data_IF_715540965023
#
_entry.id   IF_715540965023
#
_cell.length_a   1.000
_cell.length_b   1.000
_cell.length_c   1.000
_cell.angle_alpha   90.00
_cell.angle_beta   90.00
_cell.angle_gamma   90.00
#
_symmetry.space_group_name_H-M   'P 1'
#
loop_
_entity.id
_entity.type
_entity.pdbx_description
1 polymer ?
#
# COMPACT_ATOMS: atom_id res chain seq x y z
N UNK A 1 -13.89 13.27 -2.00
CA UNK A 1 -12.87 13.22 -3.17
C UNK A 1 -11.70 12.45 -3.14
N UNK A 2 -11.68 11.69 -3.86
CA UNK A 2 -10.19 10.62 -4.26
C UNK A 2 -8.73 11.39 -3.80
N UNK A 3 -7.72 10.83 -3.52
CA UNK A 3 -6.63 11.19 -3.27
C UNK A 3 -5.82 11.44 -4.81
N UNK A 4 -5.27 12.19 -4.94
CA UNK A 4 -3.89 11.83 -6.42
C UNK A 4 -3.26 11.30 -6.37
N UNK A 5 -3.07 10.96 -8.05
CA UNK A 5 -2.31 9.95 -8.13
C UNK A 5 -1.13 10.40 -8.81
N UNK A 6 0.42 10.62 -8.36
CA UNK A 6 1.29 10.53 -8.55
C UNK A 6 2.45 9.38 -8.98
N UNK A 7 2.68 8.51 -10.40
CA UNK A 7 3.36 7.89 -10.63
C UNK A 7 4.71 8.16 -10.83
N UNK A 8 5.43 6.85 -10.48
CA UNK A 8 6.99 6.79 -10.78
C UNK A 8 7.51 5.54 -11.53
N UNK A 9 7.98 5.38 -12.86
CA UNK A 9 8.08 4.53 -13.51
C UNK A 9 9.35 3.75 -12.73
N UNK A 10 10.54 4.46 -12.13
CA UNK A 10 11.51 3.71 -11.41
C UNK A 10 11.08 3.12 -9.92
N UNK A 11 12.28 2.26 -9.05
CA UNK A 11 11.61 1.56 -8.18
C UNK A 11 11.70 2.71 -6.87
N UNK A 12 11.43 2.13 -5.80
CA UNK A 12 11.66 3.25 -4.19
C UNK A 12 13.06 2.76 -4.16
N UNK A 13 13.66 4.14 -3.98
CA UNK A 13 15.42 4.03 -3.21
C UNK A 13 15.39 4.37 -2.08
N UNK A 14 16.35 4.34 -0.98
CA UNK A 14 16.26 4.48 0.13
C UNK A 14 16.29 6.08 0.51
N UNK A 15 16.61 7.12 -0.80
CA UNK A 15 17.04 8.29 -0.76
C UNK A 15 15.24 9.05 -0.80
N UNK A 16 14.60 8.40 -2.06
CA UNK A 16 13.06 8.69 -2.15
C UNK A 16 12.24 7.83 -0.72
N UNK A 17 12.56 6.97 -0.30
CA UNK A 17 11.54 6.48 1.07
C UNK A 17 11.75 7.17 2.12
N UNK A 18 12.82 8.02 2.31
CA UNK A 18 13.00 9.08 3.50
C UNK A 18 12.44 10.27 3.37
N UNK A 19 11.76 10.87 2.61
CA UNK A 19 11.10 11.73 2.16
C UNK A 19 9.33 11.32 2.28
N UNK A 20 9.15 10.28 2.28
CA UNK A 20 7.65 9.66 2.61
C UNK A 20 7.55 9.31 4.44
N UNK A 21 6.45 9.43 5.04
CA UNK A 21 6.07 9.04 6.20
C UNK A 21 5.54 7.62 6.85
N UNK A 22 4.72 7.46 5.50
CA UNK A 22 3.85 5.75 5.63
C UNK A 22 4.19 5.22 4.07
N UNK A 23 4.67 3.90 4.04
CA UNK A 23 4.85 3.24 3.09
C UNK A 23 4.74 2.35 2.97
N UNK A 24 3.71 1.82 2.58
CA UNK A 24 3.07 0.56 1.84
C UNK A 24 3.76 -0.08 0.95
N UNK A 25 4.81 -1.61 0.68
CA UNK A 25 5.88 -2.25 -0.20
C UNK A 25 4.71 -2.93 0.04
N UNK A 26 4.52 -3.64 -1.84
CA UNK A 26 3.40 -4.71 -2.11
C UNK A 26 4.47 -5.35 -2.97
N UNK A 27 4.72 -6.68 -2.43
CA UNK A 27 5.31 -7.79 -2.70
C UNK A 27 5.14 -9.38 -3.77
N UNK A 28 6.02 -9.85 -4.45
CA UNK A 28 5.08 -10.83 -5.41
C UNK A 28 5.21 -11.90 -3.82
N UNK A 29 4.42 -12.63 -4.08
CA UNK A 29 4.72 -13.99 -3.26
C UNK A 29 5.80 -14.76 -3.65
N UNK A 30 7.00 -15.04 -2.81
CA UNK A 30 8.01 -15.62 -2.90
C UNK A 30 8.63 -16.11 -1.20
N UNK A 31 9.12 -17.49 -0.99
CA UNK A 31 9.55 -18.16 -0.30
C UNK A 31 10.64 -17.51 0.47
N UNK A 32 11.27 -16.66 -0.18
CA UNK A 32 12.39 -15.74 0.16
C UNK A 32 12.97 -14.23 -0.35
N UNK A 33 13.00 -13.65 1.17
CA UNK A 33 12.93 -11.90 0.56
C UNK A 33 14.34 -11.95 -0.17
N UNK A 34 14.34 -10.89 -1.49
CA UNK A 34 15.59 -10.86 -2.19
C UNK A 34 16.54 -9.91 -0.83
N UNK A 35 17.82 -10.26 -0.97
CA UNK A 35 18.95 -9.22 0.08
C UNK A 35 19.19 -7.79 -0.22
N UNK A 36 18.11 -7.29 -1.58
CA UNK A 36 18.56 -5.68 -2.35
C UNK A 36 17.85 -5.27 -2.22
N UNK A 37 16.18 -5.52 -1.30
CA UNK A 37 15.13 -4.84 -0.98
C UNK A 37 15.35 -3.58 -0.47
N UNK A 38 15.03 -2.40 -0.83
CA UNK A 38 14.71 -1.27 0.40
C UNK A 38 14.21 -1.85 1.69
N UNK A 39 14.39 -1.41 2.49
CA UNK A 39 14.25 -1.68 4.29
C UNK A 39 13.56 -2.86 4.34
N UNK A 40 14.58 -3.96 3.64
CA UNK A 40 15.08 -5.75 3.97
C UNK A 40 15.02 -5.75 5.02
N UNK A 41 16.18 -4.94 5.88
CA UNK A 41 16.86 -5.27 6.77
C UNK A 41 15.73 -5.33 8.46
N UNK A 42 14.49 -4.57 8.21
CA UNK A 42 13.67 -3.93 9.00
C UNK A 42 12.69 -5.04 8.55
N UNK A 43 12.29 -5.62 7.72
CA UNK A 43 11.46 -6.40 7.39
C UNK A 43 11.77 -8.00 8.25
N UNK A 44 13.25 -8.35 7.86
CA UNK A 44 13.81 -9.35 8.57
C UNK A 44 13.64 -9.44 10.14
N UNK A 45 13.84 -8.13 10.65
CA UNK A 45 14.04 -8.01 11.80
C UNK A 45 12.53 -8.01 12.75
N UNK A 46 11.80 -7.08 11.58
CA UNK A 46 10.08 -7.70 12.57
C UNK A 46 9.43 -8.86 12.49
N UNK A 47 9.87 -9.60 11.42
CA UNK A 47 9.52 -11.10 11.36
C UNK A 47 9.98 -12.22 12.21
N UNK A 48 11.86 -11.73 12.51
CA UNK A 48 12.05 -12.43 13.75
C UNK A 48 11.52 -11.87 15.53
N UNK A 49 11.22 -10.57 15.27
CA UNK A 49 10.97 -10.40 16.64
C UNK A 49 9.57 -11.11 16.51
N UNK A 50 8.57 -11.07 15.64
CA UNK A 50 7.23 -11.33 15.60
C UNK A 50 6.94 -13.15 15.21
N UNK A 51 7.93 -13.68 15.59
CA UNK A 51 8.52 -15.15 15.02
C UNK A 51 7.63 -15.73 13.89
N UNK A 52 7.83 -14.73 12.86
CA UNK A 52 6.77 -15.14 11.85
C UNK A 52 7.69 -15.76 10.40
N UNK A 53 7.16 -16.71 9.49
CA UNK A 53 8.14 -17.14 8.38
C UNK A 53 7.66 -16.27 6.98
N UNK A 54 8.54 -15.78 6.25
CA UNK A 54 8.35 -15.16 5.30
C UNK A 54 7.20 -15.59 4.51
N UNK A 55 6.76 -16.35 4.09
CA UNK A 55 5.70 -17.04 3.74
C UNK A 55 4.45 -16.69 4.30
N UNK A 56 4.28 -16.60 5.55
CA UNK A 56 3.20 -15.87 6.30
C UNK A 56 3.05 -14.53 5.68
N UNK A 57 3.55 -13.96 5.45
CA UNK A 57 3.24 -12.57 5.06
C UNK A 57 2.19 -12.79 3.97
N UNK A 58 2.17 -13.27 3.30
CA UNK A 58 0.77 -14.00 2.46
C UNK A 58 -0.48 -13.87 2.75
N UNK A 59 -0.44 -14.25 4.38
CA UNK A 59 -1.88 -13.87 5.25
C UNK A 59 -2.31 -12.91 6.15
N UNK A 60 -1.24 -12.46 6.88
CA UNK A 60 -0.95 -11.33 7.41
C UNK A 60 -0.08 -10.46 7.25
N UNK A 61 -0.36 -8.94 6.87
CA UNK A 61 0.66 -8.02 6.30
C UNK A 61 1.45 -7.29 7.62
N UNK A 62 2.71 -7.31 7.95
CA UNK A 62 3.22 -6.45 9.01
C UNK A 62 3.76 -5.49 8.66
N UNK A 63 3.49 -4.51 10.05
CA UNK A 63 3.72 -2.92 9.91
C UNK A 63 5.84 -3.25 11.04
N UNK A 64 5.94 -1.87 10.55
CA UNK A 64 7.27 -1.71 11.31
C UNK A 64 7.67 -0.39 11.06
N UNK A 65 8.17 0.29 11.82
CA UNK A 65 8.77 1.32 12.25
C UNK A 65 10.54 1.70 11.65
N UNK A 66 10.67 2.02 10.56
CA UNK A 66 12.22 2.37 10.05
C UNK A 66 12.55 3.35 10.71
N UNK A 67 14.12 3.60 11.08
CA UNK A 67 15.51 3.64 11.70
C UNK A 67 15.19 5.83 11.47
N UNK A 68 14.40 6.11 10.39
CA UNK A 68 14.09 7.44 10.48
C UNK A 68 12.76 8.02 10.74
N UNK A 69 11.95 6.89 11.18
CA UNK A 69 10.74 7.65 12.12
C UNK A 69 9.63 7.01 11.27
N UNK A 70 9.84 6.32 9.96
CA UNK A 70 9.03 6.27 8.66
C UNK A 70 8.34 4.75 9.01
N UNK A 71 6.40 4.91 9.09
CA UNK A 71 6.13 3.84 9.16
C UNK A 71 5.66 3.16 7.86
N UNK A 72 6.12 1.87 8.10
CA UNK A 72 6.51 0.71 6.68
C UNK A 72 4.91 -0.39 6.67
N UNK A 73 4.66 -0.58 5.93
CA UNK A 73 3.46 -1.65 6.16
C UNK A 73 4.29 -2.88 4.55
N UNK A 74 3.96 -3.96 4.76
CA UNK A 74 4.72 -5.16 3.58
C UNK A 74 3.23 -6.24 3.86
N UNK A 75 3.29 -6.36 2.89
CA UNK A 75 2.03 -7.28 2.31
C UNK A 75 2.46 -8.20 0.71
N UNK A 76 2.11 -9.60 1.12
CA UNK A 76 2.55 -10.13 -0.25
C UNK A 76 1.59 -10.64 -1.08
N UNK A 77 1.29 -10.52 -2.33
CA UNK A 77 0.27 -11.13 -2.53
C UNK A 77 0.44 -12.07 -3.89
N UNK A 78 -0.45 -13.52 -3.39
CA UNK A 78 -0.39 -14.59 -3.83
C UNK A 78 -1.30 -15.04 -4.78
N UNK A 79 -0.73 -15.56 -6.28
CA UNK A 79 -1.49 -15.26 -7.28
C UNK A 79 -2.65 -16.22 -7.86
N UNK A 80 -3.08 -16.97 -6.56
CA UNK A 80 -3.85 -18.22 -6.57
C UNK A 80 -4.54 -17.61 -5.74
N UNK A 81 -5.35 -16.39 -5.13
CA UNK A 81 -6.10 -15.76 -4.03
C UNK A 81 -7.47 -14.93 -5.45
N UNK A 82 -8.19 -14.84 -5.16
CA UNK A 82 -9.54 -14.17 -5.40
C UNK A 82 -8.83 -12.68 -5.53
N UNK A 83 -9.81 -11.93 -6.17
CA UNK A 83 -9.51 -10.34 -6.58
C UNK A 83 -9.33 -9.71 -4.82
N UNK A 84 -10.74 -10.16 -4.55
CA UNK A 84 -11.53 -9.79 -3.27
C UNK A 84 -10.41 -10.27 -1.76
N UNK A 85 -9.78 -11.23 -1.76
CA UNK A 85 -8.72 -11.66 -0.89
C UNK A 85 -7.77 -10.92 -1.06
N UNK A 86 -7.09 -10.53 -2.15
CA UNK A 86 -5.64 -9.69 -2.33
C UNK A 86 -6.15 -7.94 -1.90
N UNK A 87 -7.22 -7.83 -1.98
CA UNK A 87 -8.13 -6.15 -2.12
C UNK A 87 -7.73 -6.46 -0.06
N UNK A 88 -8.70 -7.30 0.57
CA UNK A 88 -8.40 -7.69 1.74
C UNK A 88 -7.09 -7.41 2.28
N UNK A 89 -6.01 -8.29 1.75
CA UNK A 89 -4.99 -8.24 2.25
C UNK A 89 -4.38 -7.04 2.05
N UNK A 90 -4.50 -6.22 1.27
CA UNK A 90 -4.36 -4.50 0.74
C UNK A 90 -4.46 -3.86 2.35
N UNK A 91 -5.71 -3.47 1.96
CA UNK A 91 -6.75 -3.41 3.29
C UNK A 91 -6.44 -3.33 4.58
N UNK A 92 -6.04 -4.58 4.81
CA UNK A 92 -5.36 -4.91 6.01
C UNK A 92 -3.75 -4.37 6.39
N UNK A 93 -3.29 -4.38 5.01
CA UNK A 93 -1.91 -3.20 5.64
C UNK A 93 -2.03 -2.07 5.50
N UNK A 94 -3.13 -1.49 4.55
CA UNK A 94 -3.35 -0.34 4.83
C UNK A 94 -3.76 0.68 6.37
N UNK A 95 -4.89 -0.19 6.85
CA UNK A 95 -5.73 -0.07 7.89
C UNK A 95 -4.59 0.86 9.19
N UNK A 96 -3.43 0.48 9.38
CA UNK A 96 -2.18 0.83 10.58
C UNK A 96 -1.78 2.09 9.73
N UNK A 97 -1.82 2.05 8.90
CA UNK A 97 -1.13 3.90 7.86
C UNK A 97 -2.02 4.61 8.08
N UNK A 98 -3.28 4.46 7.51
CA UNK A 98 -4.34 5.12 7.87
C UNK A 98 -4.80 5.63 9.26
N UNK A 99 -4.60 4.75 9.93
CA UNK A 99 -4.87 4.78 11.40
C UNK A 99 -4.00 6.46 12.03
N UNK A 100 -2.82 6.96 11.34
CA UNK A 100 -1.92 7.94 11.83
C UNK A 100 -2.74 9.01 10.81
N UNK A 101 -3.87 9.04 10.13
CA UNK A 101 -4.33 9.96 9.77
C UNK A 101 -3.11 10.73 8.28
N UNK A 102 -2.36 10.15 7.40
CA UNK A 102 -1.27 10.59 6.47
C UNK A 102 -1.79 11.38 6.11
N UNK A 103 -1.26 12.47 5.21
CA UNK A 103 -1.62 13.42 4.09
C UNK A 103 -1.48 12.71 3.02
N UNK A 104 -0.38 11.72 2.52
CA UNK A 104 0.21 11.12 1.98
C UNK A 104 0.31 9.39 1.84
N UNK A 105 0.56 8.49 0.80
CA UNK A 105 1.40 7.37 1.22
C UNK A 105 2.05 7.10 -0.29
N UNK A 106 3.16 6.38 -0.40
CA UNK A 106 3.68 6.28 -0.81
C UNK A 106 3.70 4.58 -1.64
N UNK A 107 3.40 4.23 -2.34
CA UNK A 107 3.09 2.87 -2.33
C UNK A 107 3.96 1.83 -3.34
N UNK A 108 5.14 0.91 -3.15
CA UNK A 108 5.54 0.47 -3.92
C UNK A 108 5.50 -0.69 -4.45
N UNK A 109 5.37 -1.19 -5.55
CA UNK A 109 5.37 -2.79 -6.04
C UNK A 109 6.54 -3.44 -6.95
N UNK A 110 6.33 -4.29 -6.42
CA UNK A 110 7.60 -5.34 -6.65
C UNK A 110 7.08 -6.51 -7.72
N UNK A 111 8.27 -7.58 -8.08
CA UNK A 111 8.14 -8.51 -9.22
C UNK A 111 8.00 -8.26 -10.75
N UNK A 112 7.78 -8.73 -11.29
CA UNK A 112 8.04 -8.77 -12.92
C UNK A 112 6.89 -7.82 -13.27
N UNK A 113 6.94 -6.95 -14.47
CA UNK A 113 6.03 -6.17 -14.95
C UNK A 113 4.46 -6.62 -14.90
N UNK A 114 3.95 -7.92 -15.12
CA UNK A 114 2.74 -7.95 -15.02
C UNK A 114 2.46 -8.28 -13.58
N UNK A 115 3.40 -8.36 -12.44
CA UNK A 115 2.80 -8.44 -11.05
C UNK A 115 3.21 -7.12 -10.85
N UNK A 116 3.68 -6.27 -11.06
CA UNK A 116 4.06 -4.79 -10.83
C UNK A 116 2.29 -4.23 -11.18
N UNK A 117 2.02 -4.54 -12.20
CA UNK A 117 0.80 -3.99 -12.77
C UNK A 117 -0.01 -4.26 -11.85
N UNK A 118 -0.75 -5.86 -11.93
CA UNK A 118 -1.31 -5.85 -10.97
C UNK A 118 -1.48 -5.78 -9.46
N UNK A 119 -0.69 -5.92 -8.98
CA UNK A 119 -0.22 -5.05 -7.62
C UNK A 119 -0.11 -3.92 -7.29
N UNK A 120 0.01 -2.83 -8.47
CA UNK A 120 -0.12 -1.32 -8.45
C UNK A 120 -1.93 -1.33 -8.30
N UNK A 121 -2.30 -1.65 -9.81
CA UNK A 121 -4.19 -1.57 -9.34
C UNK A 121 -4.39 -2.17 -8.01
N UNK A 122 -4.65 -3.45 -7.45
CA UNK A 122 -5.10 -4.32 -5.91
C UNK A 122 -4.62 -2.34 -5.17
N UNK A 123 -3.75 -2.47 -5.08
CA UNK A 123 -2.89 -1.39 -4.09
C UNK A 123 -4.03 0.55 -4.45
N UNK A 124 -4.05 0.47 -5.53
CA UNK A 124 -4.36 1.93 -6.09
C UNK A 124 -5.92 1.86 -5.39
N UNK A 125 -6.72 1.19 -5.89
CA UNK A 125 -8.13 1.12 -5.56
C UNK A 125 -8.33 0.61 -4.29
N UNK A 126 -7.77 -0.16 -3.42
CA UNK A 126 -7.37 0.32 -1.86
C UNK A 126 -7.20 1.06 -1.28
N UNK A 127 -5.86 2.13 -1.53
CA UNK A 127 -5.61 3.12 -0.90
C UNK A 127 -6.45 4.28 -1.48
N UNK A 128 -7.35 4.34 -2.41
CA UNK A 128 -8.65 5.47 -2.78
C UNK A 128 -9.66 4.99 -1.85
N UNK A 129 -9.99 4.11 -2.08
CA UNK A 129 -11.78 3.29 -1.47
C UNK A 129 -11.44 3.83 0.06
N UNK A 130 -9.87 3.48 0.58
CA UNK A 130 -10.31 3.24 2.10
C UNK A 130 -9.08 4.61 2.72
N UNK A 131 -8.65 5.77 2.11
CA UNK A 131 -8.37 6.83 2.25
C UNK A 131 -9.13 8.30 1.94
N UNK A 132 -10.89 7.91 1.67
CA UNK A 132 -11.71 8.42 1.35
C UNK A 132 -12.67 8.81 3.16
N UNK A 133 -12.49 10.21 3.49
CA UNK A 133 -13.32 10.93 4.68
C UNK A 133 -14.86 10.08 4.31
N UNK A 134 -15.23 9.40 4.93
CA UNK A 134 -17.06 8.78 4.73
C UNK A 134 -17.46 10.24 5.66
N UNK A 135 -19.04 10.27 5.85
CA UNK A 135 -20.01 10.65 6.45
C UNK A 135 -20.04 10.21 7.34
N UNK A 136 -19.50 11.05 8.70
CA UNK A 136 -19.49 10.73 9.72
C UNK A 136 -20.33 11.47 10.36
N UNK A 137 -21.71 11.00 11.07
CA UNK A 137 -22.59 11.62 11.78
C UNK A 137 -22.67 11.78 13.29
N UNK A 138 -20.91 11.74 13.74
CA UNK A 138 -20.45 12.26 14.72
C UNK A 138 -20.13 13.42 14.97
N UNK A 139 -20.19 14.32 16.19
CA UNK A 139 -19.63 15.68 16.83
C UNK A 139 -18.00 15.90 16.31
N UNK A 140 -17.08 14.91 16.64
CA UNK A 140 -16.36 15.39 15.82
C UNK A 140 -15.43 14.06 14.86
N UNK A 141 -15.04 14.53 14.04
CA UNK A 141 -15.15 13.75 12.60
C UNK A 141 -13.06 13.67 12.80
N UNK A 142 -12.57 12.71 13.54
CA UNK A 142 -11.62 12.24 13.81
C UNK A 142 -10.70 12.02 12.78
N UNK A 143 -10.65 11.89 11.50
CA UNK A 143 -10.13 10.81 10.41
C UNK A 143 -10.42 12.20 9.35
N UNK A 144 -8.64 11.95 8.26
CA UNK A 144 -8.55 13.37 7.95
C UNK A 144 -8.25 12.19 6.47
N UNK A 145 -8.98 12.45 5.55
CA UNK A 145 -8.56 12.16 4.08
C UNK A 145 -7.19 12.22 3.69
N UNK A 146 -6.79 11.15 2.87
CA UNK A 146 -5.96 11.01 1.92
C UNK A 146 -5.39 12.05 0.57
N UNK A 147 -4.39 12.70 0.59
CA UNK A 147 -4.58 14.22 -0.58
C UNK A 147 -3.69 13.44 -1.54
N UNK A 148 -2.33 12.57 -1.13
CA UNK A 148 -1.87 12.16 -2.03
C UNK A 148 -1.50 10.48 -2.29
N UNK A 149 -1.49 9.94 -3.31
CA UNK A 149 -0.93 8.52 -3.38
C UNK A 149 0.29 8.93 -4.82
N UNK A 150 1.39 8.17 -4.22
CA UNK A 150 3.20 7.95 -4.68
C UNK A 150 2.88 6.56 -5.29
N UNK A 151 2.95 6.33 -6.41
CA UNK A 151 3.11 4.88 -6.80
C UNK A 151 4.46 4.40 -7.44
N UNK A 152 5.44 3.85 -6.73
CA UNK A 152 6.74 2.94 -7.58
C UNK A 152 6.87 2.13 -7.77
N UNK A 153 7.84 1.98 -8.87
CA UNK A 153 7.71 0.49 -9.86
C UNK A 153 6.97 0.86 -11.00
N UNK A 154 5.98 0.99 -11.04
CA UNK A 154 4.81 0.92 -12.26
C UNK A 154 4.63 2.27 -12.72
N UNK A 155 4.20 2.26 -13.77
CA UNK A 155 3.68 3.41 -14.74
C UNK A 155 2.86 2.88 -15.80
N UNK A 156 0.88 3.46 -15.34
CA UNK A 156 0.29 3.00 -16.60
C UNK A 156 0.22 4.73 -17.29
N UNK A 157 -0.19 4.19 -18.48
CA UNK A 157 -0.34 5.58 -19.70
C UNK A 157 -1.68 6.18 -19.67
N UNK A 158 -2.86 5.37 -18.98
CA UNK A 158 -4.13 6.48 -18.53
C UNK A 158 -4.04 6.43 -17.17
N UNK A 159 -2.84 6.50 -16.55
CA UNK A 159 -3.11 6.94 -14.98
C UNK A 159 -4.13 5.96 -14.42
N UNK A 160 -4.29 5.06 -15.03
CA UNK A 160 -5.68 3.97 -14.10
C UNK A 160 -6.96 4.47 -13.68
N UNK A 161 -7.18 5.45 -14.95
CA UNK A 161 -8.34 6.47 -15.10
C UNK A 161 -9.64 5.72 -14.60
N UNK A 162 -9.85 4.26 -15.31
CA UNK A 162 -11.22 3.44 -15.42
C UNK A 162 -11.44 2.88 -13.95
N UNK A 163 -9.92 2.32 -12.96
CA UNK A 163 -10.06 2.18 -11.40
C UNK A 163 -10.45 3.33 -11.15
N UNK A 164 -9.67 4.79 -10.96
CA UNK A 164 -10.35 5.81 -10.37
C UNK A 164 -11.61 6.16 -10.40
N UNK A 165 -12.28 5.95 -11.97
CA UNK A 165 -13.73 5.85 -11.89
C UNK A 165 -14.41 5.10 -11.28
N UNK A 166 -13.51 3.87 -10.97
CA UNK A 166 -14.73 2.97 -10.11
C UNK A 166 -14.61 2.87 -9.08
N UNK A 167 -13.34 3.23 -8.53
CA UNK A 167 -13.50 3.93 -6.76
C UNK A 167 -14.44 5.04 -6.39
N UNK A 168 -14.31 6.06 -7.77
CA UNK A 168 -15.03 7.59 -6.97
C UNK A 168 -16.95 6.69 -7.03
N UNK A 169 -17.06 5.98 -8.04
CA UNK A 169 -18.46 5.27 -8.15
C UNK A 169 -18.63 4.39 -6.43
N UNK A 170 -17.82 3.91 -6.19
CA UNK A 170 -17.45 3.38 -4.94
C UNK A 170 -17.30 4.38 -3.65
N UNK A 171 -17.12 5.41 -3.79
CA UNK A 171 -17.24 6.47 -2.95
C UNK A 171 -18.16 7.20 -2.42
N UNK A 172 -18.78 7.07 -3.96
CA UNK A 172 -20.54 7.67 -4.06
C UNK A 172 -21.50 7.13 -3.48
N UNK A 173 -21.49 5.89 -3.75
CA UNK A 173 -22.59 4.57 -2.93
C UNK A 173 -22.15 4.73 -1.62
N UNK A 174 -21.31 5.24 -0.78
CA UNK A 174 -20.96 5.36 0.50
C UNK A 174 -21.16 6.43 1.03
N UNK A 175 -21.20 7.87 0.04
CA UNK A 175 -21.66 9.02 0.96
C UNK A 175 -23.51 9.04 1.40
#
# INVERSE_FOLDING_TARGET
>A
MLATLQQHAADLTVAVLRRHTHVLFVLPEKKQLARAWVAGDVLKAVLARRRMKVNELGKTPLTGSLRNGVLAAWVMLAPGKSEFELQSAVRNALQPLLAENPREIAIAVFGEAAQRQRAARIALYAAWVNGVALPERKKKAERKPLKTVHLYGCRDNNEFSALRARAEGNALCRE
#
